data_IF_548592784011
#
_entry.id   IF_548592784011
#
_cell.length_a   1.000
_cell.length_b   1.000
_cell.length_c   1.000
_cell.angle_alpha   90.00
_cell.angle_beta   90.00
_cell.angle_gamma   90.00
#
_symmetry.space_group_name_H-M   'P 1'
#
loop_
_entity.id
_entity.type
_entity.pdbx_description
1 polymer ?
#
# COMPACT_ATOMS: atom_id res chain seq x y z
N UNK A 1 -19.41 36.96 -60.27
CA UNK A 1 -20.51 35.91 -59.66
C UNK A 1 -21.04 35.50 -58.42
N UNK A 2 -21.89 36.27 -57.62
CA UNK A 2 -22.61 36.15 -56.07
C UNK A 2 -21.31 36.52 -55.45
N UNK A 3 -21.82 37.29 -54.21
CA UNK A 3 -22.54 38.37 -53.98
C UNK A 3 -23.22 37.76 -52.57
N UNK A 4 -22.64 38.06 -51.14
CA UNK A 4 -23.32 38.64 -49.90
C UNK A 4 -22.34 39.25 -48.60
N UNK A 5 -22.38 40.44 -48.77
CA UNK A 5 -23.22 41.30 -48.03
C UNK A 5 -23.49 41.09 -46.17
N UNK A 6 -22.13 41.78 -45.64
CA UNK A 6 -22.31 42.73 -44.41
C UNK A 6 -23.29 42.49 -43.63
N UNK A 7 -23.66 42.22 -42.44
CA UNK A 7 -23.35 43.58 -41.32
C UNK A 7 -22.73 43.47 -39.79
N UNK A 8 -22.33 44.30 -39.21
CA UNK A 8 -22.39 44.77 -37.87
C UNK A 8 -24.11 44.48 -37.33
N UNK A 9 -23.80 43.85 -36.17
CA UNK A 9 -24.47 44.12 -34.92
C UNK A 9 -23.91 44.05 -33.78
N UNK A 10 -23.57 45.04 -32.94
CA UNK A 10 -23.03 45.71 -31.31
C UNK A 10 -24.54 44.92 -30.55
N UNK A 11 -23.97 44.08 -29.52
CA UNK A 11 -24.78 44.26 -28.96
C UNK A 11 -24.72 43.97 -27.43
N UNK A 12 -24.10 45.03 -26.30
CA UNK A 12 -24.39 45.14 -25.25
C UNK A 12 -25.18 43.79 -24.31
N UNK A 13 -24.73 43.02 -23.12
CA UNK A 13 -26.07 42.37 -22.31
C UNK A 13 -25.26 42.64 -20.96
N UNK A 14 -25.77 43.44 -20.39
CA UNK A 14 -25.56 43.92 -18.89
C UNK A 14 -26.19 43.12 -18.08
N UNK A 15 -25.59 42.31 -16.81
CA UNK A 15 -26.50 42.03 -16.16
C UNK A 15 -25.71 42.26 -14.59
N UNK A 16 -26.77 43.37 -13.95
CA UNK A 16 -27.06 43.46 -12.96
C UNK A 16 -26.23 42.61 -11.69
N UNK A 17 -25.23 43.29 -11.09
CA UNK A 17 -24.76 43.47 -9.80
C UNK A 17 -26.68 43.53 -8.54
N UNK A 18 -26.77 42.92 -7.66
CA UNK A 18 -27.50 43.20 -6.65
C UNK A 18 -27.08 42.20 -5.25
N UNK A 19 -25.99 43.55 -4.64
CA UNK A 19 -26.06 43.36 -3.23
C UNK A 19 -27.41 43.62 -2.13
N UNK A 20 -28.00 42.59 -1.53
CA UNK A 20 -28.45 43.09 -0.27
C UNK A 20 -28.13 42.33 0.78
N UNK A 21 -28.06 42.72 2.33
CA UNK A 21 -27.26 42.53 3.03
C UNK A 21 -28.18 42.21 4.12
N UNK A 22 -27.48 41.09 5.05
CA UNK A 22 -28.61 40.97 6.66
C UNK A 22 -28.19 39.40 7.18
N UNK A 23 -27.11 39.35 8.00
CA UNK A 23 -26.91 40.33 9.28
C UNK A 23 -25.97 39.91 10.27
N UNK A 24 -24.55 40.50 10.86
CA UNK A 24 -24.04 40.21 11.77
C UNK A 24 -24.63 39.92 13.00
N UNK A 25 -24.50 38.94 13.96
CA UNK A 25 -25.39 38.94 15.33
C UNK A 25 -23.60 38.16 16.17
N UNK A 26 -23.30 39.70 16.68
CA UNK A 26 -22.37 39.77 17.73
C UNK A 26 -22.90 39.28 18.67
N UNK A 27 -22.18 38.32 19.65
CA UNK A 27 -22.49 37.79 21.02
C UNK A 27 -21.06 38.52 21.96
N UNK A 28 -21.74 39.25 23.03
CA UNK A 28 -20.21 39.02 23.84
C UNK A 28 -19.56 38.59 24.30
N UNK A 29 -18.15 39.54 24.69
CA UNK A 29 -17.30 38.51 25.66
C UNK A 29 -17.51 39.46 26.56
N UNK A 30 -17.31 38.21 28.10
CA UNK A 30 -17.09 38.93 28.84
C UNK A 30 -15.63 37.99 29.40
N UNK A 31 -15.12 40.08 30.17
CA UNK A 31 -13.71 39.32 30.77
C UNK A 31 -13.89 39.19 32.04
N UNK A 32 -13.21 38.06 32.13
CA UNK A 32 -12.36 38.44 33.99
C UNK A 32 -10.67 38.37 33.97
N UNK A 33 -10.07 39.00 34.38
CA UNK A 33 -8.43 38.98 34.80
C UNK A 33 -8.65 39.05 36.37
N UNK A 34 -8.21 38.04 37.47
CA UNK A 34 -6.59 38.00 37.91
C UNK A 34 -6.52 37.25 38.39
N UNK A 35 -4.95 36.70 38.94
CA UNK A 35 -4.38 35.29 39.36
C UNK A 35 -4.54 35.44 41.44
N UNK A 36 -3.78 34.59 41.70
CA UNK A 36 -4.01 33.46 43.11
C UNK A 36 -3.47 33.92 44.61
N UNK A 37 -3.40 32.78 45.41
CA UNK A 37 -3.59 31.19 45.47
C UNK A 37 -4.12 30.70 46.89
N UNK A 38 -3.84 29.36 47.13
CA UNK A 38 -3.47 28.91 48.02
C UNK A 38 -3.72 27.16 47.90
N UNK A 39 -2.42 26.70 48.46
CA UNK A 39 -2.11 25.28 48.27
C UNK A 39 -2.92 24.50 49.48
N UNK A 40 -3.24 23.04 48.90
CA UNK A 40 -3.65 21.94 49.97
C UNK A 40 -2.85 20.96 49.18
N UNK A 41 -1.87 20.47 49.17
CA UNK A 41 -1.48 18.80 50.04
C UNK A 41 -1.70 18.01 49.62
N UNK A 42 -1.48 16.93 48.57
CA UNK A 42 -0.82 15.39 48.70
C UNK A 42 -2.09 15.08 48.63
N UNK A 43 -2.57 13.76 47.70
CA UNK A 43 -2.85 12.68 48.10
C UNK A 43 -2.55 11.52 46.65
N UNK A 44 -1.18 10.93 47.00
CA UNK A 44 -0.59 10.18 45.84
C UNK A 44 -1.87 8.92 45.44
N UNK A 45 -1.91 9.53 44.32
CA UNK A 45 -3.19 8.00 43.42
C UNK A 45 -2.19 7.60 41.88
N UNK A 46 -1.51 6.42 42.01
CA UNK A 46 -1.28 5.76 40.96
C UNK A 46 -1.16 6.09 39.86
N UNK A 47 -1.00 6.61 38.31
CA UNK A 47 -1.19 6.53 37.27
C UNK A 47 -1.34 4.90 36.57
N UNK A 48 -2.36 4.48 36.66
CA UNK A 48 -3.23 4.40 35.76
C UNK A 48 -2.44 3.46 34.84
N UNK A 49 -2.55 1.97 35.20
CA UNK A 49 -2.00 1.17 33.86
C UNK A 49 -2.00 1.48 32.32
N UNK A 50 -0.54 1.81 31.96
CA UNK A 50 -0.49 1.65 30.32
C UNK A 50 -0.92 0.84 29.51
N UNK A 51 -2.39 1.27 29.25
CA UNK A 51 -2.90 0.41 28.20
C UNK A 51 -1.65 -0.37 27.25
N UNK A 52 -1.17 -1.51 27.50
CA UNK A 52 -0.40 -2.15 26.28
C UNK A 52 -1.34 -2.37 24.75
N UNK A 53 -0.52 -2.26 23.76
CA UNK A 53 -1.44 -1.93 22.72
C UNK A 53 -1.54 -3.57 22.43
N UNK A 54 -2.76 -3.81 22.12
CA UNK A 54 -2.66 -5.00 21.96
C UNK A 54 -2.12 -5.58 20.54
N UNK A 55 -1.05 -6.13 20.28
CA UNK A 55 -0.66 -6.76 19.04
C UNK A 55 -1.73 -7.60 18.57
N UNK A 56 -2.34 -7.20 17.17
CA UNK A 56 -2.97 -8.06 17.12
C UNK A 56 -2.01 -9.44 16.54
N UNK A 57 -2.84 -10.67 17.08
CA UNK A 57 -1.92 -12.06 16.96
C UNK A 57 -1.97 -12.05 15.20
N UNK A 58 -0.90 -12.39 13.94
CA UNK A 58 -1.42 -12.22 13.08
C UNK A 58 -1.52 -13.91 12.78
N UNK A 59 -2.89 -13.87 12.34
CA UNK A 59 -3.23 -15.68 11.46
C UNK A 59 -1.98 -15.69 10.82
N UNK A 60 -1.77 -17.42 10.97
CA UNK A 60 -0.55 -18.10 10.00
C UNK A 60 -0.96 -17.73 8.65
N UNK A 61 -0.06 -17.84 7.63
CA UNK A 61 0.37 -18.35 6.75
C UNK A 61 -0.49 -19.41 5.83
N UNK A 62 -1.55 -18.98 5.38
CA UNK A 62 -2.39 -20.13 4.74
C UNK A 62 -1.24 -21.13 3.60
N UNK A 63 -0.21 -20.14 2.92
CA UNK A 63 1.05 -20.95 2.39
C UNK A 63 1.72 -19.95 2.53
N UNK A 64 3.28 -20.53 2.20
CA UNK A 64 4.53 -19.84 2.30
C UNK A 64 5.02 -19.01 0.94
N UNK A 65 5.76 -17.86 1.00
CA UNK A 65 5.70 -17.16 -0.11
C UNK A 65 7.49 -17.01 -0.11
N UNK A 66 8.23 -16.82 -0.93
CA UNK A 66 9.34 -16.51 -0.74
C UNK A 66 9.83 -15.37 -1.93
N UNK A 67 11.09 -14.34 -1.56
CA UNK A 67 11.76 -13.36 -2.62
C UNK A 67 12.79 -14.24 -3.10
N UNK A 68 12.95 -13.52 -4.54
CA UNK A 68 14.54 -13.85 -4.86
C UNK A 68 15.67 -12.92 -4.67
N UNK A 69 15.79 -13.31 -3.33
CA UNK A 69 16.45 -12.22 -2.20
C UNK A 69 17.73 -13.05 -1.72
N UNK A 70 18.24 -13.14 -0.87
CA UNK A 70 19.12 -13.39 -0.08
C UNK A 70 18.95 -13.59 1.72
N UNK A 71 18.78 -14.26 1.58
CA UNK A 71 18.66 -15.06 3.42
C UNK A 71 19.84 -15.16 4.54
N UNK A 72 19.88 -14.79 5.84
CA UNK A 72 20.49 -14.73 6.32
C UNK A 72 20.48 -16.07 7.15
N UNK A 73 20.89 -17.19 7.32
CA UNK A 73 20.85 -18.14 7.92
C UNK A 73 21.20 -18.08 9.57
N UNK A 74 20.48 -18.13 10.44
CA UNK A 74 20.48 -17.78 11.25
C UNK A 74 20.04 -18.63 12.55
N UNK A 75 20.62 -19.58 13.84
CA UNK A 75 20.23 -20.34 14.48
C UNK A 75 20.49 -21.82 13.44
N UNK A 76 20.58 -21.83 12.34
CA UNK A 76 20.06 -23.12 11.01
C UNK A 76 18.70 -22.77 10.68
N UNK A 77 18.04 -21.80 10.53
CA UNK A 77 17.13 -21.66 10.13
C UNK A 77 17.38 -20.73 8.65
N UNK A 78 16.69 -21.61 7.93
CA UNK A 78 17.07 -21.06 6.00
C UNK A 78 15.79 -21.43 5.24
N UNK A 79 15.35 -20.64 5.24
CA UNK A 79 14.00 -20.53 4.32
C UNK A 79 14.17 -20.91 3.01
N UNK A 80 14.88 -21.36 2.47
CA UNK A 80 15.53 -21.65 1.12
C UNK A 80 15.29 -23.23 0.99
N UNK A 81 15.31 -23.69 2.39
CA UNK A 81 14.87 -25.58 2.02
C UNK A 81 13.52 -25.98 1.86
N UNK A 82 12.56 -24.78 1.96
CA UNK A 82 11.44 -25.50 1.86
C UNK A 82 11.22 -24.86 0.38
N UNK A 83 12.40 -24.12 -0.61
CA UNK A 83 11.76 -24.57 -1.87
C UNK A 83 12.43 -26.02 -2.44
N UNK A 84 11.08 -26.50 -3.63
CA UNK A 84 11.15 -27.91 -4.27
C UNK A 84 10.72 -27.42 -5.47
N UNK A 85 10.48 -28.75 -5.89
CA UNK A 85 10.12 -28.70 -7.94
C UNK A 85 8.31 -28.22 -7.67
N UNK A 86 7.84 -28.22 -6.76
CA UNK A 86 6.32 -27.83 -7.13
C UNK A 86 6.07 -26.47 -6.44
N UNK A 87 7.34 -25.80 -6.22
CA UNK A 87 7.03 -24.32 -5.82
C UNK A 87 6.77 -23.29 -7.40
N UNK A 88 6.03 -22.42 -7.70
CA UNK A 88 5.78 -21.65 -8.59
C UNK A 88 6.44 -20.35 -8.45
N UNK A 89 6.91 -19.82 -9.63
CA UNK A 89 7.63 -18.62 -9.84
C UNK A 89 6.60 -17.50 -10.52
N UNK A 90 6.03 -16.72 -10.00
CA UNK A 90 5.13 -15.15 -10.52
C UNK A 90 5.95 -14.21 -10.78
N UNK A 91 6.40 -14.48 -12.47
CA UNK A 91 7.46 -13.05 -12.86
C UNK A 91 6.72 -12.70 -14.04
N UNK A 92 6.82 -11.33 -14.25
CA UNK A 92 6.88 -10.81 -15.38
C UNK A 92 7.90 -10.63 -16.71
N UNK A 93 7.44 -10.72 -17.90
CA UNK A 93 7.79 -11.09 -18.81
C UNK A 93 6.84 -9.81 -19.91
N UNK A 94 7.90 -8.98 -20.67
CA UNK A 94 7.21 -7.91 -21.94
C UNK A 94 5.93 -6.80 -21.05
N UNK A 95 5.98 -6.80 -19.96
CA UNK A 95 5.05 -6.23 -18.67
C UNK A 95 3.51 -7.30 -19.02
N UNK A 96 3.98 -8.04 -18.98
CA UNK A 96 2.46 -9.08 -19.00
C UNK A 96 3.34 -10.33 -17.79
N UNK A 97 2.32 -10.42 -16.73
CA UNK A 97 2.09 -11.67 -15.59
C UNK A 97 2.43 -13.56 -16.14
N UNK A 98 3.20 -13.99 -15.57
CA UNK A 98 3.14 -15.25 -15.97
C UNK A 98 3.62 -16.66 -14.26
N UNK A 99 2.63 -17.35 -14.11
CA UNK A 99 2.96 -18.21 -13.58
C UNK A 99 3.63 -19.79 -14.24
N UNK A 100 4.74 -19.86 -13.93
CA UNK A 100 5.21 -21.53 -14.04
C UNK A 100 5.84 -21.88 -12.87
N UNK A 101 6.43 -22.74 -12.94
CA UNK A 101 7.21 -23.95 -12.19
C UNK A 101 8.03 -23.11 -11.72
N UNK A 102 8.83 -22.70 -10.80
CA UNK A 102 9.77 -22.13 -9.93
C UNK A 102 11.12 -22.17 -10.88
N UNK A 103 12.12 -21.85 -10.85
CA UNK A 103 13.26 -22.32 -11.82
C UNK A 103 14.84 -21.43 -11.21
N UNK A 104 15.31 -22.02 -10.10
CA UNK A 104 16.25 -21.12 -9.27
C UNK A 104 17.55 -21.99 -8.87
N UNK A 105 18.85 -21.49 -9.32
CA UNK A 105 19.29 -21.91 -8.08
C UNK A 105 20.02 -20.98 -6.44
N UNK A 106 20.73 -21.81 -6.29
CA UNK A 106 20.74 -21.44 -4.25
C UNK A 106 22.30 -21.00 -4.37
N UNK A 107 22.82 -19.91 -4.41
CA UNK A 107 24.29 -19.67 -4.14
C UNK A 107 24.45 -19.17 -2.40
N UNK A 108 25.52 -19.87 -2.42
CA UNK A 108 25.67 -19.72 -1.09
C UNK A 108 27.04 -18.29 -0.78
N UNK A 109 26.75 -17.47 0.31
CA UNK A 109 27.21 -15.84 0.61
C UNK A 109 27.40 -15.86 2.09
N UNK A 110 27.90 -14.39 2.29
CA UNK A 110 28.39 -14.00 3.55
C UNK A 110 27.65 -12.50 4.05
N UNK A 111 27.26 -12.72 4.88
CA UNK A 111 27.07 -10.94 4.94
C UNK A 111 28.35 -10.66 6.36
N UNK A 112 29.16 -9.59 5.95
CA UNK A 112 29.67 -9.39 6.29
C UNK A 112 29.53 -8.62 7.53
N UNK A 113 28.27 -7.70 7.50
CA UNK A 113 27.83 -6.61 8.44
C UNK A 113 27.28 -6.97 9.39
N UNK A 114 26.98 -8.34 9.91
CA UNK A 114 26.01 -9.03 10.87
C UNK A 114 27.27 -10.32 11.21
N UNK A 115 27.89 -10.73 10.14
CA UNK A 115 28.99 -11.85 10.25
C UNK A 115 28.25 -13.01 10.08
N UNK A 116 27.41 -13.40 9.47
CA UNK A 116 26.64 -14.99 9.31
C UNK A 116 26.88 -15.15 7.72
N UNK A 117 26.62 -16.54 7.64
CA UNK A 117 26.32 -17.18 6.38
C UNK A 117 24.69 -16.77 5.81
N UNK A 118 25.30 -16.48 4.09
CA UNK A 118 23.59 -16.59 3.49
C UNK A 118 23.31 -17.17 2.40
N UNK A 119 22.20 -17.14 2.20
CA UNK A 119 21.67 -18.11 1.58
C UNK A 119 21.00 -17.50 -0.15
N UNK A 120 21.09 -17.51 -0.96
CA UNK A 120 20.35 -16.55 -2.40
C UNK A 120 19.51 -17.53 -3.19
N UNK A 121 18.37 -16.77 -3.67
CA UNK A 121 17.53 -17.63 -4.52
C UNK A 121 17.71 -16.72 -5.56
N UNK A 122 18.45 -17.53 -6.89
CA UNK A 122 18.89 -16.67 -7.77
C UNK A 122 17.86 -17.09 -8.98
N UNK A 123 16.93 -15.98 -9.49
CA UNK A 123 15.73 -16.53 -10.72
C UNK A 123 16.45 -15.97 -12.06
N UNK A 124 16.27 -16.67 -13.34
CA UNK A 124 16.71 -16.21 -14.43
C UNK A 124 15.44 -15.17 -15.33
N UNK A 125 14.59 -14.88 -14.15
CA UNK A 125 13.12 -13.67 -14.47
C UNK A 125 13.10 -12.53 -13.66
N UNK A 126 12.57 -12.09 -14.44
CA UNK A 126 11.78 -10.67 -13.35
C UNK A 126 11.08 -11.25 -12.24
N UNK A 127 11.56 -12.36 -11.43
CA UNK A 127 10.36 -13.20 -10.52
C UNK A 127 10.02 -12.11 -9.71
N UNK A 128 8.64 -11.75 -9.31
CA UNK A 128 7.95 -10.85 -8.48
C UNK A 128 7.66 -11.96 -6.68
N UNK A 129 7.18 -13.44 -6.73
CA UNK A 129 7.17 -13.93 -5.91
C UNK A 129 7.64 -15.60 -6.58
N UNK A 130 8.39 -16.23 -5.51
CA UNK A 130 7.99 -17.55 -5.24
C UNK A 130 6.63 -18.16 -4.39
N UNK A 131 5.98 -19.02 -4.92
CA UNK A 131 4.64 -19.51 -3.87
C UNK A 131 4.60 -21.13 -3.88
N UNK A 132 4.23 -21.23 -2.92
CA UNK A 132 3.99 -22.81 -2.49
C UNK A 132 2.51 -22.97 -2.60
N UNK A 133 1.71 -22.72 -3.51
CA UNK A 133 0.50 -22.36 -3.55
C UNK A 133 -0.46 -23.43 -4.60
N UNK A 134 -1.04 -24.71 -4.43
CA UNK A 134 -1.32 -25.60 -5.33
C UNK A 134 -2.28 -25.22 -5.80
N UNK A 135 -3.08 -24.02 -5.96
CA UNK A 135 -4.38 -24.01 -6.68
C UNK A 135 -3.39 -22.91 -7.53
N UNK A 136 -2.77 -22.22 -7.64
CA UNK A 136 -2.43 -21.98 -9.06
C UNK A 136 -2.32 -22.37 -10.25
N UNK A 137 -2.51 -22.04 -11.13
CA UNK A 137 -2.65 -22.27 -13.28
C UNK A 137 -1.89 -21.55 -13.86
N UNK A 138 -1.28 -22.71 -14.28
CA UNK A 138 0.00 -22.44 -14.69
C UNK A 138 -0.04 -21.35 -16.13
N UNK A 139 0.59 -20.49 -16.57
CA UNK A 139 -0.09 -19.67 -17.79
C UNK A 139 0.22 -18.47 -17.40
N UNK A 140 -0.19 -17.51 -18.71
CA UNK A 140 -0.56 -15.81 -18.76
C UNK A 140 -1.57 -15.67 -17.84
N UNK A 141 -0.99 -14.73 -17.04
CA UNK A 141 -2.13 -14.03 -15.65
C UNK A 141 -2.97 -12.77 -16.32
N UNK A 142 -4.53 -13.27 -16.11
CA UNK A 142 -5.28 -11.74 -16.18
C UNK A 142 -4.95 -10.74 -15.58
N UNK A 143 -4.28 -9.50 -15.73
CA UNK A 143 -3.63 -8.30 -14.49
C UNK A 143 -4.25 -7.55 -15.27
N UNK A 144 -4.34 -6.28 -14.89
CA UNK A 144 -4.51 -4.73 -14.63
C UNK A 144 -3.47 -3.99 -14.91
N UNK A 145 -3.03 -3.02 -15.56
CA UNK A 145 -2.13 -2.16 -14.99
C UNK A 145 -2.26 -1.05 -14.03
N UNK A 146 -1.16 -1.03 -13.32
CA UNK A 146 -1.00 0.07 -11.99
C UNK A 146 -1.24 1.48 -12.60
N UNK A 147 -1.99 1.95 -12.57
CA UNK A 147 -1.49 3.61 -12.91
C UNK A 147 -0.59 4.60 -11.99
N UNK A 148 -0.71 3.89 -10.26
CA UNK A 148 0.43 4.88 -9.62
C UNK A 148 0.73 3.65 -8.61
N UNK A 149 1.74 3.81 -8.57
CA UNK A 149 2.06 2.25 -7.59
C UNK A 149 1.80 2.71 -5.91
N UNK A 150 2.16 4.02 -5.69
CA UNK A 150 1.64 4.72 -4.77
C UNK A 150 0.24 5.11 -4.72
N UNK A 151 -0.40 4.76 -3.15
CA UNK A 151 -1.81 5.34 -2.62
C UNK A 151 -1.99 6.45 -1.38
N UNK A 152 -1.32 7.43 -2.18
CA UNK A 152 -1.26 8.88 -0.83
C UNK A 152 -2.65 8.69 0.15
N UNK A 153 -2.11 9.03 1.66
CA UNK A 153 -3.68 9.40 1.74
C UNK A 153 -4.61 10.68 1.36
N UNK A 154 -5.47 10.49 1.45
CA UNK A 154 -6.61 10.95 0.49
C UNK A 154 -6.91 11.13 -0.99
N UNK A 155 -6.11 9.91 -1.36
CA UNK A 155 -6.18 9.22 -3.05
C UNK A 155 -6.69 8.35 -3.04
N UNK A 156 -7.43 8.14 -3.86
CA UNK A 156 -8.10 6.42 -4.23
C UNK A 156 -7.93 5.90 -6.03
N UNK A 157 -8.14 5.13 -5.76
CA UNK A 157 -7.48 4.18 -7.61
C UNK A 157 -8.44 3.15 -7.45
N UNK A 158 -9.20 3.10 -8.85
CA UNK A 158 -10.05 2.15 -9.17
C UNK A 158 -9.73 1.46 -10.29
N UNK A 159 -10.07 0.20 -10.11
CA UNK A 159 -10.12 -0.94 -10.88
C UNK A 159 -11.45 -1.78 -11.39
N UNK A 160 -11.67 -1.83 -12.61
CA UNK A 160 -12.56 -2.86 -13.52
C UNK A 160 -11.78 -4.02 -14.02
N UNK A 161 -12.56 -5.18 -13.24
CA UNK A 161 -12.51 -6.22 -13.78
C UNK A 161 -13.43 -7.26 -13.79
N UNK A 162 -14.15 -8.07 -14.96
CA UNK A 162 -14.52 -8.70 -15.18
C UNK A 162 -16.15 -8.26 -14.74
N UNK A 163 -16.44 -7.14 -14.97
CA UNK A 163 -17.57 -6.22 -14.39
C UNK A 163 -17.49 -5.79 -13.16
N UNK A 164 -16.48 -6.35 -12.29
CA UNK A 164 -16.60 -5.72 -10.89
C UNK A 164 -15.58 -4.61 -10.87
N UNK A 165 -16.42 -3.47 -10.07
CA UNK A 165 -15.55 -2.31 -9.65
C UNK A 165 -14.98 -2.38 -8.26
N UNK A 166 -13.63 -2.60 -8.78
CA UNK A 166 -12.58 -2.10 -6.88
C UNK A 166 -12.55 -0.61 -6.64
N UNK A 167 -11.74 -0.38 -5.64
CA UNK A 167 -11.98 1.13 -5.36
C UNK A 167 -10.96 0.58 -3.71
N UNK A 168 -9.41 1.15 -4.19
CA UNK A 168 -8.62 1.21 -3.25
C UNK A 168 -8.49 2.44 -2.94
N UNK A 169 -8.88 2.42 -1.44
CA UNK A 169 -8.15 4.64 -1.11
C UNK A 169 -7.25 3.82 0.06
N UNK A 170 -6.75 5.38 0.56
CA UNK A 170 -6.07 5.35 1.88
C UNK A 170 -6.42 6.53 2.52
N UNK A 171 -6.03 6.34 3.92
CA UNK A 171 -6.16 7.26 4.72
C UNK A 171 -4.85 7.08 5.67
N UNK A 172 -4.22 8.37 6.50
CA UNK A 172 -3.27 8.66 7.04
C UNK A 172 -2.82 10.17 7.20
N UNK A 173 -2.04 10.29 8.42
CA UNK A 173 -1.74 11.72 7.99
C UNK A 173 -0.02 12.02 7.72
N UNK A 174 -0.25 13.01 6.87
CA UNK A 174 1.02 13.58 5.84
C UNK A 174 1.46 14.35 6.97
N UNK A 175 2.94 14.30 7.38
CA UNK A 175 3.81 14.69 8.08
C UNK A 175 4.43 15.94 8.09
N UNK A 176 5.11 15.44 6.17
CA UNK A 176 6.14 16.53 5.67
C UNK A 176 6.07 16.59 3.79
N UNK A 177 6.12 16.98 3.35
CA UNK A 177 6.13 16.27 1.80
C UNK A 177 7.59 17.12 0.75
N UNK A 178 7.79 16.13 0.50
CA UNK A 178 9.02 16.84 -0.39
C UNK A 178 9.20 16.61 -1.96
N UNK A 179 9.73 17.30 -2.02
CA UNK A 179 9.73 17.34 -3.76
C UNK A 179 11.14 17.19 -4.17
N UNK A 180 11.27 15.70 -4.97
CA UNK A 180 11.84 15.09 -5.64
C UNK A 180 11.73 15.48 -6.96
N UNK A 181 13.08 16.49 -7.45
CA UNK A 181 13.60 16.88 -8.77
C UNK A 181 13.58 15.40 -9.99
N UNK A 182 12.69 15.38 -11.05
CA UNK A 182 12.86 14.32 -11.93
C UNK A 182 14.06 14.89 -12.51
N UNK A 183 14.80 13.59 -13.02
CA UNK A 183 15.92 13.95 -14.15
C UNK A 183 15.27 14.77 -15.79
N UNK A 184 16.45 14.77 -16.27
CA UNK A 184 15.73 16.51 -17.54
C UNK A 184 14.34 15.10 -18.52
N UNK A 185 13.54 15.99 -18.29
CA UNK A 185 12.47 15.79 -19.36
C UNK A 185 11.21 14.55 -18.43
N UNK A 186 11.42 14.65 -17.41
CA UNK A 186 10.48 13.68 -16.38
C UNK A 186 10.29 14.90 -15.31
N UNK A 187 8.56 14.83 -14.95
CA UNK A 187 8.23 15.72 -13.84
C UNK A 187 8.65 15.18 -12.45
N UNK A 188 8.89 16.25 -11.85
CA UNK A 188 9.06 16.36 -10.15
C UNK A 188 8.30 15.21 -9.88
N UNK A 189 8.94 14.48 -8.96
CA UNK A 189 7.87 13.67 -7.91
C UNK A 189 7.70 14.10 -6.27
N UNK A 190 6.50 13.90 -5.75
CA UNK A 190 6.18 14.21 -4.24
C UNK A 190 6.34 12.86 -3.90
N UNK A 191 7.33 13.17 -2.54
CA UNK A 191 7.20 12.10 -1.34
C UNK A 191 6.62 12.46 -0.34
N UNK A 192 6.17 11.81 0.58
CA UNK A 192 5.02 11.83 1.63
C UNK A 192 5.29 11.81 2.70
N UNK A 193 5.86 11.73 3.89
CA UNK A 193 6.19 11.21 4.98
C UNK A 193 4.72 10.95 5.89
N UNK A 194 4.36 9.88 6.24
CA UNK A 194 3.27 9.19 6.49
C UNK A 194 3.44 8.58 7.90
N UNK A 195 2.15 8.64 8.79
CA UNK A 195 2.18 8.24 9.93
C UNK A 195 0.11 7.80 9.61
N UNK A 196 0.54 6.63 10.94
CA UNK A 196 -0.96 6.04 11.10
C UNK A 196 -1.50 5.74 9.55
N UNK A 197 -0.60 5.12 8.25
CA UNK A 197 -1.72 4.33 7.17
C UNK A 197 -2.66 3.79 7.31
N UNK A 198 -3.83 3.74 6.47
CA UNK A 198 -4.31 2.40 5.93
C UNK A 198 -4.53 2.49 4.88
N UNK A 199 -4.76 1.28 3.92
CA UNK A 199 -5.56 1.21 2.86
C UNK A 199 -6.58 0.40 3.47
N UNK A 200 -7.74 0.79 2.33
CA UNK A 200 -9.10 -0.14 2.19
C UNK A 200 -9.38 -0.42 0.91
N UNK A 201 -9.91 -1.45 1.11
CA UNK A 201 -10.63 -1.68 -0.09
C UNK A 201 -11.76 -1.89 -0.39
N UNK A 202 -12.92 -2.04 -1.51
CA UNK A 202 -14.23 -1.58 -1.42
C UNK A 202 -14.58 -2.59 -2.71
N UNK A 203 -15.37 -3.49 -3.12
CA UNK A 203 -16.35 -3.39 -4.46
C UNK A 203 -17.73 -2.64 -4.19
N UNK A 204 -18.30 -3.08 -5.28
CA UNK A 204 -19.88 -2.56 -4.98
C UNK A 204 -21.02 -3.37 -4.13
N UNK A 205 -20.15 -4.66 -4.42
CA UNK A 205 -21.29 -5.96 -3.64
C UNK A 205 -20.65 -6.08 -2.29
N UNK A 206 -19.46 -5.56 -1.63
CA UNK A 206 -18.84 -5.81 -0.36
C UNK A 206 -19.07 -4.30 0.43
N UNK A 207 -18.83 -5.10 1.88
CA UNK A 207 -18.26 -3.50 2.49
C UNK A 207 -17.04 -3.27 2.58
N UNK A 208 -16.53 -2.31 2.60
CA UNK A 208 -15.02 -1.55 2.86
C UNK A 208 -14.76 -2.46 3.98
N UNK A 209 -13.42 -2.59 3.57
CA UNK A 209 -12.20 -3.70 4.18
C UNK A 209 -11.24 -2.73 4.83
N UNK A 210 -10.36 -2.85 5.45
CA UNK A 210 -9.13 -2.80 5.78
C UNK A 210 -8.04 -3.61 5.37
N UNK A 211 -7.41 -3.50 4.06
CA UNK A 211 -6.22 -4.46 3.94
C UNK A 211 -5.10 -4.25 4.83
N UNK A 212 -4.47 -3.68 4.83
CA UNK A 212 -2.53 -2.97 5.84
C UNK A 212 -2.84 -1.85 5.88
N UNK A 213 -2.19 -1.58 7.79
CA UNK A 213 -2.26 -0.28 8.36
C UNK A 213 -1.12 -0.41 8.46
N UNK A 214 -0.25 0.71 8.55
CA UNK A 214 1.60 0.78 9.34
C UNK A 214 1.32 2.39 10.22
N UNK A 215 1.87 1.86 11.24
CA UNK A 215 2.54 3.54 12.10
C UNK A 215 2.57 4.47 11.68
N UNK A 216 4.16 4.21 10.71
CA UNK A 216 5.04 5.09 9.99
C UNK A 216 5.86 4.24 9.18
N UNK A 217 6.63 4.58 8.98
CA UNK A 217 7.85 4.23 7.83
C UNK A 217 9.02 5.25 7.93
N UNK A 218 10.02 4.45 8.05
CA UNK A 218 11.71 4.73 7.57
C UNK A 218 12.17 4.66 6.71
N UNK A 219 11.86 5.95 5.54
CA UNK A 219 12.23 5.76 4.26
C UNK A 219 12.10 4.81 3.12
N UNK A 220 10.88 4.73 3.53
CA UNK A 220 9.85 3.39 2.88
C UNK A 220 8.35 4.28 2.67
N UNK A 221 7.66 3.38 1.26
CA UNK A 221 6.11 3.48 1.65
C UNK A 221 5.61 2.18 0.85
N UNK A 222 4.07 2.14 1.09
CA UNK A 222 3.76 0.92 0.44
C UNK A 222 3.50 1.20 -0.98
N UNK A 223 3.77 0.00 -1.26
CA UNK A 223 3.42 0.30 -3.31
C UNK A 223 2.97 -0.84 -3.62
N UNK A 224 1.83 -0.51 -4.60
CA UNK A 224 0.93 -1.76 -5.04
C UNK A 224 1.97 -2.68 -6.50
N UNK A 225 2.23 -3.82 -6.05
CA UNK A 225 3.19 -4.57 -7.10
C UNK A 225 2.36 -5.54 -8.21
N UNK A 226 1.32 -5.47 -8.08
CA UNK A 226 0.47 -6.68 -8.81
C UNK A 226 -0.92 -6.28 -8.76
N UNK A 227 -1.91 -6.72 -9.52
CA UNK A 227 -3.39 -6.76 -9.41
C UNK A 227 -3.48 -7.38 -10.93
N UNK A 228 -4.66 -8.42 -10.54
CA UNK A 228 -4.66 -9.49 -11.57
C UNK A 228 -4.79 -10.40 -10.54
N UNK A 229 -5.73 -11.44 -11.84
CA UNK A 229 -6.55 -12.99 -11.09
C UNK A 229 -5.49 -14.50 -11.41
N UNK A 230 -4.77 -14.63 -9.92
CA UNK A 230 -3.48 -15.55 -9.94
C UNK A 230 -4.17 -16.53 -9.86
N UNK A 231 -4.85 -17.14 -9.09
CA UNK A 231 -5.74 -18.44 -9.25
C UNK A 231 -6.84 -19.20 -10.05
N UNK A 232 -7.52 -17.81 -10.63
CA UNK A 232 -8.45 -18.12 -11.99
C UNK A 232 -10.03 -18.02 -11.37
N UNK A 233 -9.91 -17.55 -10.20
CA UNK A 233 -11.35 -17.34 -9.66
C UNK A 233 -12.26 -16.18 -10.46
N UNK A 234 -11.94 -15.60 -11.27
CA UNK A 234 -12.63 -14.70 -11.71
C UNK A 234 -12.35 -12.89 -11.13
N UNK A 235 -11.75 -12.97 -10.47
CA UNK A 235 -11.44 -11.44 -9.17
C UNK A 235 -10.10 -11.26 -9.44
N UNK A 236 -9.78 -10.02 -8.54
CA UNK A 236 -8.58 -9.34 -8.49
C UNK A 236 -8.17 -10.12 -7.43
N UNK A 237 -7.08 -10.30 -7.64
CA UNK A 237 -5.75 -10.59 -6.27
C UNK A 237 -4.53 -9.24 -6.18
N UNK A 238 -4.24 -9.21 -5.10
CA UNK A 238 -3.32 -7.70 -4.71
C UNK A 238 -1.69 -8.30 -3.81
N UNK A 239 -0.91 -8.04 -4.97
CA UNK A 239 0.04 -8.25 -4.25
C UNK A 239 0.81 -6.44 -3.81
N UNK A 240 1.24 -6.29 -2.11
CA UNK A 240 2.12 -5.06 -2.05
C UNK A 240 3.42 -5.11 -1.20
N UNK A 241 4.51 -4.69 -1.69
CA UNK A 241 5.58 -4.27 -1.24
C UNK A 241 5.15 -3.04 0.14
N UNK A 242 5.60 -3.71 1.23
CA UNK A 242 4.76 -2.74 2.64
C UNK A 242 6.13 -2.64 3.36
N UNK A 243 7.38 -2.34 3.04
CA UNK A 243 8.77 -2.34 3.95
C UNK A 243 8.35 -1.24 5.11
N UNK A 244 8.74 -1.66 6.39
CA UNK A 244 8.34 -0.73 7.31
C UNK A 244 9.67 0.71 7.31
N UNK A 245 11.03 -0.27 7.04
CA UNK A 245 11.76 0.73 7.02
C UNK A 245 12.76 0.38 6.11
N UNK A 246 14.02 1.02 5.80
CA UNK A 246 14.85 0.87 4.16
C UNK A 246 15.09 -0.27 3.91
N UNK A 247 15.89 -0.88 5.44
CA UNK A 247 16.55 -2.23 5.95
C UNK A 247 15.52 -3.40 5.83
N UNK A 248 14.31 -2.89 5.29
CA UNK A 248 13.50 -4.62 5.22
C UNK A 248 13.23 -4.57 3.98
N UNK A 249 12.91 -5.89 3.35
CA UNK A 249 12.04 -6.28 2.19
C UNK A 249 11.17 -7.09 2.68
N UNK A 250 9.66 -6.72 2.56
CA UNK A 250 8.55 -7.20 3.02
C UNK A 250 7.33 -7.02 1.72
N UNK A 251 6.79 -8.42 1.55
CA UNK A 251 5.67 -8.23 0.70
C UNK A 251 4.56 -8.89 1.61
N UNK A 252 3.18 -8.52 0.83
CA UNK A 252 2.48 -9.16 1.40
C UNK A 252 1.25 -9.73 -0.12
N UNK A 253 0.82 -10.63 0.16
CA UNK A 253 0.02 -11.53 -1.14
C UNK A 253 -1.25 -11.55 -0.21
N UNK A 254 -2.41 -10.94 -0.84
CA UNK A 254 -3.76 -11.02 -0.88
C UNK A 254 -4.66 -11.54 -1.92
N UNK A 255 -5.41 -12.53 -1.53
CA UNK A 255 -6.41 -13.53 -2.43
C UNK A 255 -7.38 -13.46 -2.09
N UNK A 256 -8.18 -12.92 -3.45
CA UNK A 256 -9.99 -12.82 -3.08
C UNK A 256 -10.76 -14.31 -3.48
N UNK A 257 -9.96 -15.44 -3.64
CA UNK A 257 -10.82 -16.65 -3.38
C UNK A 257 -10.82 -17.24 -2.24
N UNK A 258 -10.04 -16.89 -1.10
CA UNK A 258 -9.34 -16.96 0.47
C UNK A 258 -10.07 -15.87 0.66
N UNK A 259 -10.76 -15.09 0.81
CA UNK A 259 -11.51 -14.17 1.13
C UNK A 259 -12.95 -14.94 1.85
N UNK A 260 -13.28 -14.75 3.10
CA UNK A 260 -14.46 -15.23 3.87
C UNK A 260 -15.40 -14.22 4.55
N UNK A 261 -16.91 -14.80 4.23
CA UNK A 261 -17.70 -13.92 4.65
C UNK A 261 -18.14 -12.67 3.44
N UNK A 262 -17.69 -11.55 3.98
CA UNK A 262 -18.57 -10.26 3.17
C UNK A 262 -17.44 -9.39 2.94
N UNK A 263 -15.95 -9.95 3.13
CA UNK A 263 -14.84 -9.59 2.45
C UNK A 263 -14.20 -9.37 0.99
N UNK A 264 -13.80 -8.44 0.74
CA UNK A 264 -13.20 -8.81 -0.72
C UNK A 264 -12.15 -9.52 -0.58
N UNK A 265 -10.97 -9.78 0.16
CA UNK A 265 -9.95 -10.37 0.00
C UNK A 265 -9.33 -10.56 1.26
N UNK A 266 -8.40 -11.65 1.47
CA UNK A 266 -8.09 -12.31 2.96
C UNK A 266 -6.51 -12.04 2.51
N UNK A 267 -5.67 -11.81 3.20
CA UNK A 267 -4.40 -11.98 3.77
C UNK A 267 -3.69 -13.46 3.98
N UNK A 268 -3.17 -13.55 2.55
CA UNK A 268 -2.60 -15.30 2.91
C UNK A 268 -1.30 -15.75 3.12
N UNK A 269 -0.95 -14.63 2.83
CA UNK A 269 0.89 -15.12 3.21
C UNK A 269 1.80 -13.46 3.54
N UNK A 270 2.83 -13.73 4.21
CA UNK A 270 3.66 -12.28 4.27
C UNK A 270 5.20 -12.88 4.62
N UNK A 271 5.92 -12.29 3.73
CA UNK A 271 7.37 -12.30 4.22
C UNK A 271 8.00 -11.22 4.28
N UNK A 272 8.61 -10.91 5.09
CA UNK A 272 9.58 -9.80 5.78
C UNK A 272 11.35 -10.61 5.85
N UNK A 273 12.75 -10.22 5.04
CA UNK A 273 13.70 -10.08 4.95
C UNK A 273 14.03 -8.81 5.98
N UNK A 274 15.17 -8.96 6.68
CA UNK A 274 15.79 -7.75 7.41
C UNK A 274 17.38 -7.73 6.76
N UNK A 275 17.85 -6.51 6.79
CA UNK A 275 18.87 -6.38 6.11
C UNK A 275 19.86 -5.80 6.82
N UNK A 276 19.02 -5.06 8.65
CA UNK A 276 19.86 -4.58 9.69
C UNK A 276 21.24 -4.51 9.81
N UNK A 277 22.13 -4.09 10.18
CA UNK A 277 23.31 -4.12 10.52
C UNK A 277 23.22 -3.14 12.30
#
# INVERSE_FOLDING_TARGET
>A
MVKKRSKHIVNSVIVLVLLLCFSCKESKKKTITINPPKKIVENQTTPEVVAEAETAQSEPDLFAILLPNSYRIVDNDDPTKELNTDWFDLFEKDGNFFIEKAKYTISKGYDECVGTETKSIDTKRKTLLLLDYKKLVVGKIDHLAIPNQYIWPTEKQEFVFNNQKYSLRAEGRIKSTERIPGEEGQKDQLWHNVEDYKLFIKTETAAEELLLSEKGFNDTFVKLLFVGDLDKDGKLDFIFEANRDYEEDRVILFLSSEAKGNKVEEKVSEISIQHDC
#
